data_IF_930401029349
#
_entry.id   IF_930401029349
#
_cell.length_a   1.000
_cell.length_b   1.000
_cell.length_c   1.000
_cell.angle_alpha   90.00
_cell.angle_beta   90.00
_cell.angle_gamma   90.00
#
_symmetry.space_group_name_H-M   'P 1'
#
loop_
_entity.id
_entity.type
_entity.pdbx_description
1 polymer ?
#
# COMPACT_ATOMS: atom_id res chain seq x y z
N UNK A 1 8.17 -0.46 27.26
CA UNK A 1 8.50 -0.07 26.06
C UNK A 1 10.44 0.06 26.44
N UNK A 2 11.10 0.06 25.29
CA UNK A 2 12.15 -0.04 25.19
C UNK A 2 13.09 0.98 25.51
N UNK A 3 13.79 0.47 26.42
CA UNK A 3 14.85 1.44 27.45
C UNK A 3 15.71 2.38 26.48
N UNK A 4 15.69 1.63 25.34
CA UNK A 4 17.34 2.56 24.16
C UNK A 4 16.45 3.26 23.91
N UNK A 5 15.13 4.26 24.11
CA UNK A 5 14.59 5.54 23.41
C UNK A 5 14.32 6.05 24.09
N UNK A 6 14.76 7.44 24.20
CA UNK A 6 14.26 8.65 24.86
C UNK A 6 13.12 9.11 25.39
N UNK A 7 12.59 8.89 26.34
CA UNK A 7 10.83 9.89 26.60
C UNK A 7 10.49 10.68 25.45
N UNK A 8 9.73 10.61 25.42
CA UNK A 8 8.60 11.31 24.15
C UNK A 8 9.16 10.96 22.96
N UNK A 9 10.18 9.84 22.57
CA UNK A 9 10.63 9.56 21.12
C UNK A 9 8.97 8.67 20.32
N UNK A 10 8.64 8.97 19.15
CA UNK A 10 7.53 8.56 18.97
C UNK A 10 7.39 7.17 18.42
N UNK A 11 6.42 6.58 18.74
CA UNK A 11 6.38 5.21 18.43
C UNK A 11 5.26 5.08 17.35
N UNK A 12 5.78 4.43 15.96
CA UNK A 12 4.70 4.89 14.57
C UNK A 12 4.92 3.56 13.73
N UNK A 13 4.34 3.57 13.02
CA UNK A 13 4.20 1.88 12.55
C UNK A 13 3.14 1.04 12.82
N UNK A 14 3.60 -0.10 12.74
CA UNK A 14 2.72 -1.20 13.75
C UNK A 14 1.38 -1.39 12.59
N UNK A 15 1.73 -1.73 11.44
CA UNK A 15 0.60 -1.77 10.42
C UNK A 15 -0.47 -3.43 11.05
N UNK A 16 -1.52 -3.26 11.74
CA UNK A 16 -2.16 -4.69 12.22
C UNK A 16 -3.37 -4.47 10.81
N UNK A 17 -3.42 -5.97 10.52
CA UNK A 17 -4.68 -6.54 9.74
C UNK A 17 -6.20 -6.15 9.98
N UNK A 18 -6.90 -5.88 9.30
CA UNK A 18 -8.33 -6.01 8.97
C UNK A 18 -8.80 -7.24 8.88
N UNK A 19 -8.73 -8.68 9.01
CA UNK A 19 -8.93 -9.80 8.73
C UNK A 19 -9.15 -10.78 10.17
N UNK A 20 -8.85 -9.82 10.81
CA UNK A 20 -8.82 -11.01 12.26
C UNK A 20 -10.55 -11.46 13.06
N UNK A 21 -11.29 -12.20 12.09
CA UNK A 21 -12.19 -12.90 12.33
C UNK A 21 -12.45 -13.30 14.09
N UNK A 22 -11.00 -13.38 14.75
CA UNK A 22 -10.78 -13.71 16.29
C UNK A 22 -11.74 -12.14 16.98
N UNK A 23 -11.27 -11.29 16.45
CA UNK A 23 -11.58 -9.69 16.98
C UNK A 23 -13.02 -9.35 16.26
N UNK A 24 -13.51 -10.53 15.47
CA UNK A 24 -15.41 -10.13 15.25
C UNK A 24 -15.82 -10.73 16.40
N UNK A 25 -15.36 -12.19 16.95
CA UNK A 25 -16.10 -12.90 17.95
C UNK A 25 -15.84 -11.92 19.09
N UNK A 26 -14.90 -11.29 19.83
CA UNK A 26 -14.74 -10.49 20.85
C UNK A 26 -15.76 -8.98 20.92
N UNK A 27 -15.97 -8.44 19.89
CA UNK A 27 -16.45 -7.44 19.91
C UNK A 27 -18.09 -7.79 19.86
N UNK A 28 -18.61 -9.05 19.07
CA UNK A 28 -19.75 -9.47 19.05
C UNK A 28 -20.11 -10.06 20.53
N UNK A 29 -19.59 -10.37 21.42
CA UNK A 29 -19.82 -10.78 22.79
C UNK A 29 -19.96 -9.62 23.79
N UNK A 30 -19.54 -8.62 23.67
CA UNK A 30 -19.31 -7.53 24.11
C UNK A 30 -20.17 -6.42 23.80
N UNK A 31 -22.00 -6.89 22.97
CA UNK A 31 -22.66 -7.21 22.99
C UNK A 31 -23.21 -5.18 21.97
N UNK A 32 -22.35 -5.31 20.95
CA UNK A 32 -22.60 -4.06 20.26
C UNK A 32 -23.09 -4.25 18.84
N UNK A 33 -24.46 -3.73 19.24
CA UNK A 33 -24.97 -3.77 17.73
C UNK A 33 -24.29 -3.35 16.31
N UNK A 34 -24.01 -4.42 15.23
CA UNK A 34 -22.98 -3.90 14.20
C UNK A 34 -24.08 -3.59 12.96
N UNK A 35 -24.60 -1.87 13.00
CA UNK A 35 -25.22 -1.52 12.08
C UNK A 35 -24.30 -2.01 10.58
N UNK A 36 -25.10 -2.65 10.01
CA UNK A 36 -24.65 -3.09 8.72
C UNK A 36 -23.94 -1.53 7.65
N UNK A 37 -24.68 -0.41 8.06
CA UNK A 37 -23.94 0.61 7.18
C UNK A 37 -22.31 1.50 8.12
N UNK A 38 -22.24 0.45 9.04
CA UNK A 38 -20.89 1.23 9.34
C UNK A 38 -19.73 0.77 8.23
N UNK A 39 -19.41 2.38 7.80
CA UNK A 39 -18.70 2.42 6.60
C UNK A 39 -17.10 1.88 7.22
N UNK A 40 -16.72 1.45 8.02
CA UNK A 40 -15.81 0.96 8.61
C UNK A 40 -15.76 -0.94 9.03
N UNK A 41 -16.96 -1.59 9.39
CA UNK A 41 -17.40 -3.05 9.22
C UNK A 41 -16.77 -3.18 10.26
N UNK A 42 -16.87 -4.61 11.15
CA UNK A 42 -16.87 -5.10 12.22
C UNK A 42 -15.54 -5.38 12.30
N UNK A 43 -14.91 -4.36 12.48
CA UNK A 43 -13.41 -4.49 12.65
C UNK A 43 -13.29 -4.53 14.21
N UNK A 44 -11.86 -4.62 14.70
CA UNK A 44 -11.32 -4.49 16.06
C UNK A 44 -11.06 -2.75 16.19
N UNK A 45 -11.73 -2.44 17.01
CA UNK A 45 -11.60 -0.64 17.56
C UNK A 45 -10.42 -0.74 18.27
N UNK A 46 -9.15 -0.02 18.16
CA UNK A 46 -8.16 0.24 19.33
C UNK A 46 -8.77 1.20 19.83
N UNK A 47 -8.58 0.58 21.54
CA UNK A 47 -8.33 2.17 22.36
C UNK A 47 -7.05 2.39 23.28
N UNK A 48 -6.89 3.21 23.46
CA UNK A 48 -5.78 3.81 24.05
C UNK A 48 -5.74 3.55 25.46
N UNK A 49 -6.37 2.72 26.26
CA UNK A 49 -6.48 2.22 27.57
C UNK A 49 -5.37 1.24 26.93
N UNK A 50 -5.85 0.43 26.11
CA UNK A 50 -4.66 -0.60 25.95
C UNK A 50 -3.47 -0.68 25.82
N UNK A 51 -2.45 0.83 25.65
CA UNK A 51 -1.31 1.03 25.50
C UNK A 51 -0.39 1.98 25.89
N UNK A 52 -1.67 2.93 26.81
CA UNK A 52 -1.20 4.07 27.95
C UNK A 52 -0.10 3.60 28.88
N UNK A 53 -0.58 2.86 29.73
CA UNK A 53 0.03 1.69 30.80
C UNK A 53 1.70 1.76 30.67
N UNK A 54 1.90 0.72 28.99
CA UNK A 54 3.11 0.68 28.60
C UNK A 54 3.88 1.60 28.19
N UNK A 55 3.40 2.62 27.45
CA UNK A 55 3.42 3.87 26.89
C UNK A 55 3.79 5.23 27.46
N UNK A 56 3.68 5.69 28.28
CA UNK A 56 3.60 6.29 29.18
C UNK A 56 3.73 7.63 28.35
N UNK A 57 5.17 8.64 28.49
CA UNK A 57 5.34 10.04 28.07
C UNK A 57 5.86 9.60 26.44
N UNK A 58 5.85 8.35 25.88
CA UNK A 58 5.91 8.19 24.62
C UNK A 58 4.67 8.46 23.48
N UNK A 59 4.70 9.15 22.58
CA UNK A 59 3.37 9.30 21.74
C UNK A 59 3.64 8.12 20.70
N UNK A 60 2.24 7.69 20.56
CA UNK A 60 1.94 6.29 19.76
C UNK A 60 1.41 6.85 18.92
N UNK A 61 1.74 6.82 17.62
CA UNK A 61 0.20 6.57 16.32
C UNK A 61 0.81 5.52 15.35
N UNK A 62 -0.04 4.24 15.53
CA UNK A 62 -0.02 3.08 15.19
C UNK A 62 -1.44 3.11 14.10
N UNK A 63 -1.23 2.56 12.87
CA UNK A 63 -2.15 2.54 12.41
C UNK A 63 -2.85 0.91 11.53
N UNK A 64 -3.62 1.12 10.85
CA UNK A 64 -4.64 -0.48 9.94
C UNK A 64 -3.88 0.04 8.86
N UNK A 65 -3.08 -1.33 8.19
CA UNK A 65 -2.69 -1.31 6.86
C UNK A 65 -3.19 -0.60 5.89
N UNK A 66 -4.87 -0.27 5.97
CA UNK A 66 -5.51 0.01 4.90
C UNK A 66 -5.26 1.32 4.97
N UNK A 67 -4.79 2.09 6.05
CA UNK A 67 -5.03 3.35 6.45
C UNK A 67 -6.05 4.08 6.98
N UNK A 68 -7.22 3.70 7.02
CA UNK A 68 -8.79 3.65 6.91
C UNK A 68 -8.78 4.80 8.86
N UNK A 69 -7.92 3.26 9.34
CA UNK A 69 -7.94 3.42 10.91
C UNK A 69 -6.53 4.09 11.42
N UNK A 70 -6.67 5.09 12.06
CA UNK A 70 -5.16 4.70 13.61
C UNK A 70 -5.34 4.77 14.71
N UNK A 71 -4.75 4.56 15.53
CA UNK A 71 -4.62 4.27 17.06
C UNK A 71 -3.65 5.28 17.48
N UNK A 72 -4.17 6.36 18.40
CA UNK A 72 -3.17 7.45 19.06
C UNK A 72 -3.56 7.09 20.69
N UNK A 73 -2.16 6.91 21.68
CA UNK A 73 -2.16 6.94 23.16
C UNK A 73 -2.62 8.70 23.20
N UNK A 74 -3.06 8.63 24.53
CA UNK A 74 -2.87 10.01 25.07
C UNK A 74 -1.88 10.89 25.06
N UNK A 75 -0.86 10.61 24.90
CA UNK A 75 -0.14 11.56 24.72
C UNK A 75 0.38 12.03 23.68
N UNK A 76 -0.08 11.13 22.07
CA UNK A 76 -0.06 11.52 21.02
C UNK A 76 -0.97 12.30 20.57
N UNK A 77 -2.23 11.89 21.13
CA UNK A 77 -3.91 13.00 20.94
C UNK A 77 -3.49 14.31 21.69
N UNK A 78 -3.16 14.29 22.80
CA UNK A 78 -2.79 15.57 23.62
C UNK A 78 -1.72 16.92 22.64
N UNK A 79 -0.84 15.98 21.69
CA UNK A 79 0.34 16.84 21.27
C UNK A 79 -0.65 17.24 19.35
N UNK A 80 -1.60 16.11 19.50
CA UNK A 80 -2.71 16.95 18.46
C UNK A 80 -4.00 17.71 18.85
N UNK A 81 -4.04 18.32 19.78
CA UNK A 81 -4.80 19.06 20.40
C UNK A 81 -6.27 17.86 20.56
N UNK A 82 -6.37 16.76 19.85
CA UNK A 82 -7.48 16.26 20.04
C UNK A 82 -8.15 16.00 21.66
N UNK A 83 -9.03 16.25 22.29
CA UNK A 83 -9.62 16.26 23.51
C UNK A 83 -10.63 16.31 23.69
N UNK A 84 -11.27 16.06 24.92
CA UNK A 84 -12.92 16.67 24.95
C UNK A 84 -13.44 17.81 25.17
N UNK A 85 -14.49 17.97 24.30
CA UNK A 85 -15.49 19.15 24.36
C UNK A 85 -14.65 20.01 22.98
N UNK A 86 -13.76 19.06 22.02
CA UNK A 86 -12.97 20.20 20.95
C UNK A 86 -13.45 19.21 19.71
N UNK A 87 -13.87 20.50 18.92
CA UNK A 87 -14.56 19.55 17.45
C UNK A 87 -12.83 18.78 16.63
N UNK A 88 -13.42 17.52 16.29
CA UNK A 88 -12.53 16.84 14.96
C UNK A 88 -11.87 17.55 14.34
N UNK A 89 -10.38 17.30 13.95
CA UNK A 89 -9.68 18.12 13.30
C UNK A 89 -10.15 18.16 11.58
N UNK A 90 -10.26 18.86 10.63
CA UNK A 90 -10.95 18.76 9.10
C UNK A 90 -10.82 17.08 8.68
N UNK A 91 -11.72 16.29 8.71
CA UNK A 91 -11.43 15.53 7.29
C UNK A 91 -10.77 13.78 8.54
N UNK A 92 -11.38 14.27 9.61
CA UNK A 92 -10.87 13.04 10.66
C UNK A 92 -12.19 12.70 11.58
N UNK A 93 -12.69 11.62 11.95
CA UNK A 93 -13.67 11.56 12.83
C UNK A 93 -12.98 10.89 13.62
N UNK A 94 -12.99 11.47 15.09
CA UNK A 94 -12.78 11.16 16.50
C UNK A 94 -13.98 9.97 17.00
N UNK A 95 -13.31 8.92 17.74
CA UNK A 95 -14.17 7.82 18.03
C UNK A 95 -13.91 8.62 20.27
N UNK A 96 -15.13 8.41 20.62
CA UNK A 96 -15.28 8.89 21.51
C UNK A 96 -16.25 8.10 22.56
N UNK A 97 -15.79 7.90 23.92
CA UNK A 97 -16.86 7.57 24.72
C UNK A 97 -18.18 8.46 24.75
N UNK A 98 -18.85 7.83 26.10
CA UNK A 98 -19.92 8.32 26.83
C UNK A 98 -20.29 10.09 26.94
N UNK A 99 -18.68 10.15 27.37
CA UNK A 99 -18.35 10.78 28.37
C UNK A 99 -17.53 12.31 27.09
N UNK A 100 -17.62 11.60 26.27
CA UNK A 100 -17.04 12.80 24.64
C UNK A 100 -15.40 12.35 24.88
N UNK A 101 -15.03 11.65 25.76
CA UNK A 101 -13.39 11.43 25.59
C UNK A 101 -13.20 10.97 24.60
N UNK A 102 -11.69 11.05 23.99
CA UNK A 102 -11.12 10.41 22.57
C UNK A 102 -10.96 8.94 23.57
N UNK A 103 -11.41 8.14 22.15
CA UNK A 103 -10.96 6.28 22.50
C UNK A 103 -9.82 6.06 22.32
N UNK A 104 -8.86 6.74 21.40
CA UNK A 104 -7.56 6.68 20.38
C UNK A 104 -7.98 6.71 19.12
N UNK A 105 -9.38 5.89 18.85
CA UNK A 105 -9.53 5.56 17.60
C UNK A 105 -9.65 6.56 16.33
N UNK A 106 -9.23 7.22 15.61
CA UNK A 106 -9.07 7.93 14.81
C UNK A 106 -9.33 7.72 13.22
N UNK A 107 -10.21 8.08 12.25
CA UNK A 107 -10.73 7.45 11.37
C UNK A 107 -10.54 8.84 10.25
N UNK A 108 -9.79 8.20 8.67
CA UNK A 108 -10.10 8.90 7.65
C UNK A 108 -11.61 8.33 7.14
N UNK A 109 -12.23 9.42 7.22
CA UNK A 109 -13.20 9.35 6.45
C UNK A 109 -13.15 9.32 4.96
N UNK A 110 -14.58 7.78 4.07
CA UNK A 110 -13.96 7.89 2.98
C UNK A 110 -14.91 9.31 1.94
N UNK A 111 -14.02 10.49 1.71
CA UNK A 111 -14.72 11.50 1.20
C UNK A 111 -15.16 10.78 0.00
N UNK A 112 -16.28 11.03 -0.29
CA UNK A 112 -17.45 10.93 -1.35
C UNK A 112 -17.47 9.54 -1.79
N UNK A 113 -18.78 9.18 -2.32
CA UNK A 113 -18.97 8.24 -3.15
C UNK A 113 -18.75 8.85 -4.60
N UNK A 114 -17.76 9.52 -5.40
CA UNK A 114 -18.16 9.43 -6.85
C UNK A 114 -17.74 8.14 -7.32
N UNK A 115 -18.38 7.43 -8.10
CA UNK A 115 -18.30 6.29 -8.60
C UNK A 115 -17.22 4.98 -8.80
N UNK A 116 -16.18 6.16 -8.51
CA UNK A 116 -14.56 5.19 -9.39
C UNK A 116 -13.61 5.44 -8.59
N UNK A 117 -13.53 6.70 -7.15
CA UNK A 117 -12.23 6.76 -6.35
C UNK A 117 -12.36 7.07 -4.96
N UNK A 118 -12.54 6.32 -4.69
CA UNK A 118 -12.29 6.63 -2.73
C UNK A 118 -10.81 6.71 -3.03
N UNK A 119 -10.30 7.89 -2.78
CA UNK A 119 -8.76 9.01 -2.46
C UNK A 119 -9.39 8.75 -0.99
N UNK A 120 -8.68 7.73 -0.42
CA UNK A 120 -8.48 7.63 1.40
C UNK A 120 -7.42 9.10 1.63
N UNK A 121 -7.65 9.97 1.36
CA UNK A 121 -6.95 11.19 1.72
C UNK A 121 -6.39 10.34 3.03
N UNK A 122 -5.42 10.77 3.74
CA UNK A 122 -4.55 10.27 4.75
C UNK A 122 -4.31 11.64 6.05
N UNK A 123 -5.89 12.04 6.14
CA UNK A 123 -5.55 13.43 7.00
C UNK A 123 -5.11 13.20 8.53
N UNK A 124 -5.20 11.89 8.68
CA UNK A 124 -4.69 11.52 10.42
C UNK A 124 -2.93 11.45 9.93
N UNK A 125 -2.35 10.86 8.59
CA UNK A 125 -0.88 10.76 8.53
C UNK A 125 -0.49 12.37 8.73
N UNK A 126 -1.74 13.39 7.47
CA UNK A 126 -1.18 15.06 7.60
C UNK A 126 -1.28 15.25 8.65
N UNK A 127 -1.91 15.30 9.91
CA UNK A 127 -2.43 15.87 11.04
C UNK A 127 -1.20 15.52 11.87
N UNK A 128 -0.61 14.17 11.60
CA UNK A 128 0.33 14.46 12.46
C UNK A 128 2.23 14.60 12.26
N UNK A 129 1.93 14.57 10.48
CA UNK A 129 3.03 14.45 9.94
C UNK A 129 4.21 15.73 10.27
N UNK A 130 3.28 16.79 10.60
CA UNK A 130 4.46 17.44 11.42
C UNK A 130 4.59 17.67 13.26
N UNK A 131 3.69 16.68 13.76
CA UNK A 131 4.41 16.37 15.04
C UNK A 131 4.96 15.51 14.91
N UNK A 132 5.33 14.39 13.86
CA UNK A 132 6.70 13.16 14.01
C UNK A 132 7.71 13.31 13.62
N UNK A 133 8.72 13.65 14.34
CA UNK A 133 10.10 13.68 13.55
C UNK A 133 10.28 12.50 12.36
N UNK A 134 10.55 13.16 11.27
CA UNK A 134 11.61 12.34 10.38
C UNK A 134 12.66 11.30 11.08
N UNK A 135 12.50 10.30 10.33
CA UNK A 135 13.73 9.48 10.97
C UNK A 135 14.97 9.76 10.69
N UNK A 136 16.22 9.79 11.89
CA UNK A 136 17.49 9.98 11.39
C UNK A 136 18.04 9.44 10.35
N UNK A 137 19.42 9.80 9.82
CA UNK A 137 19.63 8.63 8.89
C UNK A 137 20.23 7.61 9.42
N UNK A 138 20.72 7.66 10.90
CA UNK A 138 21.16 6.55 12.03
C UNK A 138 20.10 5.61 11.83
N UNK A 139 18.73 6.16 12.51
CA UNK A 139 17.59 5.16 12.50
C UNK A 139 17.46 4.25 11.46
N UNK A 140 17.43 5.06 10.09
CA UNK A 140 17.24 4.52 8.98
C UNK A 140 17.90 3.37 8.78
N UNK A 141 19.19 3.43 9.36
CA UNK A 141 20.22 2.76 8.91
C UNK A 141 20.80 1.42 10.30
N UNK A 142 19.86 1.44 11.33
CA UNK A 142 19.24 0.47 12.29
C UNK A 142 18.08 -0.24 11.87
N UNK A 143 16.96 0.33 11.40
CA UNK A 143 16.15 -0.13 10.92
C UNK A 143 16.02 -1.44 9.71
N UNK A 144 17.29 -0.69 8.67
CA UNK A 144 17.77 -1.12 7.06
C UNK A 144 18.13 -2.63 8.01
N UNK A 145 19.54 -2.69 8.96
CA UNK A 145 20.15 -3.86 9.39
C UNK A 145 19.39 -4.78 9.73
N UNK A 146 18.45 -4.06 10.72
CA UNK A 146 17.52 -5.39 11.39
C UNK A 146 16.47 -5.73 10.78
N UNK A 147 15.47 -5.14 9.83
CA UNK A 147 14.93 -5.81 8.37
C UNK A 147 15.78 -6.81 7.53
N UNK A 148 17.13 -6.44 7.03
CA UNK A 148 18.01 -7.43 6.51
C UNK A 148 18.81 -8.78 7.72
N UNK A 149 18.73 -8.37 8.55
CA UNK A 149 19.09 -9.81 10.00
C UNK A 149 18.00 -10.44 9.76
N UNK A 150 16.57 -9.95 10.13
CA UNK A 150 15.73 -10.49 9.60
C UNK A 150 15.28 -11.41 8.60
N UNK A 151 15.08 -10.66 7.55
CA UNK A 151 15.32 -11.34 5.85
C UNK A 151 16.43 -12.52 5.75
N UNK A 152 17.40 -12.71 6.52
CA UNK A 152 18.79 -13.59 6.21
C UNK A 152 18.20 -14.47 7.32
N UNK A 153 17.86 -14.36 8.23
CA UNK A 153 17.09 -14.92 9.25
C UNK A 153 16.03 -16.51 8.46
N UNK A 154 15.73 -16.29 7.90
CA UNK A 154 14.37 -17.01 7.22
C UNK A 154 15.32 -17.48 5.43
N UNK A 155 16.64 -17.20 5.26
CA UNK A 155 17.32 -17.44 4.11
C UNK A 155 16.60 -16.47 2.52
N UNK A 156 16.58 -15.44 2.65
CA UNK A 156 15.94 -14.55 2.08
C UNK A 156 17.35 -14.08 1.83
N UNK A 157 17.70 -13.84 0.11
CA UNK A 157 19.08 -12.97 -0.45
C UNK A 157 18.63 -12.65 -1.38
N UNK A 158 18.06 -12.11 -2.30
CA UNK A 158 17.04 -11.05 -2.83
C UNK A 158 15.85 -10.54 -2.54
N UNK A 159 15.75 -9.02 -3.18
CA UNK A 159 14.40 -8.46 -2.83
C UNK A 159 14.01 -7.52 -3.78
N UNK A 160 13.00 -7.29 -4.22
CA UNK A 160 12.36 -6.15 -4.94
C UNK A 160 11.96 -4.84 -3.95
N UNK A 161 12.53 -3.83 -3.68
CA UNK A 161 12.44 -2.91 -3.24
C UNK A 161 11.13 -1.60 -3.73
N UNK A 162 10.23 -1.19 -3.55
CA UNK A 162 9.62 -0.71 -4.05
C UNK A 162 9.28 1.25 -3.00
N UNK A 163 10.09 1.54 -2.04
CA UNK A 163 10.51 2.06 -1.90
C UNK A 163 10.60 3.37 -3.15
N UNK A 164 9.91 4.86 -2.84
CA UNK A 164 9.73 5.94 -3.50
C UNK A 164 10.87 6.78 -2.52
N UNK A 165 11.11 6.46 -1.81
CA UNK A 165 12.12 7.73 -0.89
C UNK A 165 13.66 7.14 -1.70
N UNK A 166 14.16 8.11 -2.22
CA UNK A 166 15.66 7.83 -2.83
C UNK A 166 16.70 7.74 -1.55
N UNK A 167 16.41 7.97 -0.45
CA UNK A 167 17.47 8.15 0.65
C UNK A 167 17.72 6.59 0.91
N UNK A 168 17.14 5.61 0.53
CA UNK A 168 17.21 4.50 1.46
C UNK A 168 18.30 3.63 0.12
N UNK A 169 18.32 4.49 -1.62
CA UNK A 169 19.38 3.63 -2.11
C UNK A 169 20.83 3.91 -1.59
N UNK A 170 20.96 5.09 -1.20
CA UNK A 170 21.99 6.20 -0.75
C UNK A 170 22.66 4.61 0.82
N UNK A 171 21.42 4.73 1.51
CA UNK A 171 21.71 4.01 3.01
C UNK A 171 22.17 2.46 2.39
N UNK A 172 21.75 1.82 1.71
CA UNK A 172 22.16 1.12 0.84
C UNK A 172 23.42 0.66 0.50
N UNK A 173 23.64 1.58 -0.36
CA UNK A 173 25.60 1.56 -1.03
C UNK A 173 26.38 1.78 0.00
N UNK A 174 26.10 2.89 1.39
CA UNK A 174 26.75 3.05 2.28
C UNK A 174 26.53 2.03 3.09
N UNK A 175 25.86 0.80 3.29
CA UNK A 175 26.10 -0.21 4.13
C UNK A 175 26.35 -1.89 3.11
N UNK A 176 26.42 -1.27 1.68
CA UNK A 176 27.21 -2.34 0.92
C UNK A 176 28.61 -2.14 1.29
N UNK A 177 29.41 -0.96 1.18
CA UNK A 177 30.50 -0.54 1.26
C UNK A 177 31.38 -0.60 2.84
N UNK A 178 30.62 -0.96 3.57
CA UNK A 178 30.59 -1.46 5.09
C UNK A 178 30.55 -2.92 5.37
N UNK A 179 30.32 -3.91 3.83
CA UNK A 179 30.02 -5.01 4.08
C UNK A 179 28.73 -5.55 4.95
N UNK A 180 27.74 -4.85 5.36
CA UNK A 180 26.77 -5.41 5.96
C UNK A 180 25.18 -5.87 5.34
N UNK A 181 25.37 -5.19 3.98
CA UNK A 181 24.16 -6.08 3.22
C UNK A 181 24.42 -7.48 2.90
N UNK A 182 23.01 -7.83 3.44
CA UNK A 182 22.92 -9.50 3.75
C UNK A 182 21.77 -9.96 2.61
N UNK A 183 20.91 -9.37 1.68
CA UNK A 183 20.40 -9.15 0.82
C UNK A 183 20.60 -8.59 -0.58
N UNK A 184 20.23 -8.90 -1.82
CA UNK A 184 20.83 -8.05 -3.25
C UNK A 184 19.41 -7.15 -2.73
N UNK A 185 19.33 -6.17 -3.23
CA UNK A 185 18.50 -5.32 -3.68
C UNK A 185 17.46 -5.04 -5.07
N UNK A 186 16.54 -5.29 -5.75
CA UNK A 186 16.46 -4.95 -7.05
C UNK A 186 15.27 -3.91 -6.51
N UNK A 187 16.03 -2.05 -7.11
CA UNK A 187 15.14 -1.28 -6.54
C UNK A 187 13.64 -1.03 -7.87
N UNK A 188 12.90 -0.76 -7.63
CA UNK A 188 11.65 -0.08 -8.26
C UNK A 188 10.87 1.37 -7.88
N UNK A 189 11.43 1.95 -8.12
CA UNK A 189 10.97 3.44 -8.22
C UNK A 189 9.30 3.63 -8.93
N UNK A 190 8.30 4.49 -8.01
CA UNK A 190 7.37 4.74 -8.87
C UNK A 190 7.40 4.66 -10.57
N UNK A 191 6.39 4.56 -11.37
CA UNK A 191 6.28 4.66 -12.33
C UNK A 191 6.53 6.20 -12.97
N UNK A 192 5.63 7.20 -11.98
CA UNK A 192 6.03 8.36 -12.02
C UNK A 192 7.33 9.23 -12.60
N UNK A 193 8.55 8.58 -12.20
CA UNK A 193 9.75 8.53 -12.11
C UNK A 193 10.19 7.98 -13.62
N UNK A 194 10.17 7.48 -14.48
CA UNK A 194 10.15 7.39 -15.71
C UNK A 194 11.53 7.62 -16.12
N UNK A 195 10.76 9.43 -16.67
CA UNK A 195 11.67 10.53 -16.98
C UNK A 195 12.87 10.61 -16.50
N UNK A 196 12.67 10.31 -15.31
CA UNK A 196 14.09 10.87 -14.36
C UNK A 196 15.50 9.71 -14.36
N UNK A 197 14.73 8.04 -15.01
CA UNK A 197 15.36 7.05 -15.53
C UNK A 197 15.83 7.33 -16.78
N UNK A 198 14.95 7.65 -17.92
CA UNK A 198 15.20 8.23 -18.95
C UNK A 198 16.49 8.97 -18.84
N UNK A 199 16.67 10.30 -18.28
CA UNK A 199 17.36 11.39 -18.47
C UNK A 199 18.66 10.98 -18.24
N UNK A 200 18.86 10.02 -16.93
CA UNK A 200 20.30 9.43 -16.47
C UNK A 200 20.64 8.48 -17.12
N UNK A 201 19.84 7.88 -18.17
CA UNK A 201 20.60 6.75 -18.80
C UNK A 201 20.60 5.47 -18.41
N UNK A 202 19.25 5.52 -16.83
CA UNK A 202 18.97 4.11 -16.52
C UNK A 202 18.38 3.26 -16.71
N UNK A 203 18.52 2.01 -16.67
CA UNK A 203 17.86 0.85 -17.71
C UNK A 203 17.93 -0.40 -16.71
N UNK A 204 17.09 -1.31 -16.91
CA UNK A 204 16.93 -2.59 -16.67
C UNK A 204 18.57 -3.08 -16.17
N UNK A 205 18.50 -3.30 -14.63
CA UNK A 205 20.16 -3.87 -14.55
C UNK A 205 21.28 -2.75 -14.02
N UNK A 206 20.89 -1.36 -14.72
CA UNK A 206 21.88 -0.62 -14.22
C UNK A 206 22.14 -0.78 -12.70
N UNK A 207 23.29 -0.85 -12.08
CA UNK A 207 24.33 -0.73 -11.07
C UNK A 207 24.84 -1.84 -10.55
N UNK A 208 25.05 -2.61 -10.03
CA UNK A 208 26.27 -3.93 -9.44
C UNK A 208 25.55 -5.15 -9.02
N UNK A 209 26.32 -6.24 -8.47
CA UNK A 209 25.78 -7.47 -8.55
C UNK A 209 24.63 -6.95 -6.52
N UNK A 210 25.02 -6.13 -5.97
CA UNK A 210 24.24 -6.10 -4.66
C UNK A 210 22.95 -5.06 -4.85
N UNK A 211 23.02 -3.83 -5.93
CA UNK A 211 21.88 -2.83 -5.95
C UNK A 211 22.04 -2.64 -7.27
N UNK A 212 20.83 -3.06 -7.66
CA UNK A 212 20.17 -2.62 -9.37
C UNK A 212 19.03 -2.20 -9.27
N UNK A 213 18.66 -1.06 -10.30
CA UNK A 213 17.54 -0.74 -11.35
C UNK A 213 16.94 -2.30 -11.57
N UNK A 214 15.51 -2.27 -10.97
CA UNK A 214 14.99 -3.48 -11.28
C UNK A 214 13.55 -3.46 -12.36
N UNK A 215 13.24 -1.97 -12.22
CA UNK A 215 12.17 -1.98 -13.26
C UNK A 215 11.18 -0.69 -12.63
N UNK A 216 10.24 0.35 -12.92
CA UNK A 216 9.46 1.26 -12.51
C UNK A 216 8.33 0.43 -12.25
N UNK A 217 7.32 0.68 -10.84
CA UNK A 217 6.09 -0.04 -10.07
C UNK A 217 4.71 1.13 -10.05
N UNK A 218 3.89 0.28 -10.57
CA UNK A 218 2.60 1.19 -10.94
C UNK A 218 1.64 0.75 -10.03
N UNK A 219 0.22 0.47 -9.68
CA UNK A 219 -0.37 -0.08 -8.60
C UNK A 219 -1.79 0.33 -9.43
N UNK A 220 -2.82 -0.63 -10.44
CA UNK A 220 -3.92 -0.87 -10.51
C UNK A 220 -5.18 -0.02 -9.66
N UNK A 221 -5.40 -1.42 -8.80
CA UNK A 221 -6.32 -0.92 -7.60
C UNK A 221 -5.54 -1.61 -6.43
N UNK A 222 -6.33 -1.68 -5.51
CA UNK A 222 -6.32 -2.27 -3.84
C UNK A 222 -6.37 -3.71 -3.59
N UNK A 223 -6.83 -3.44 -2.79
CA UNK A 223 -6.85 -5.23 -1.91
C UNK A 223 -7.84 -6.20 -1.56
N UNK A 224 -8.02 -6.97 -1.82
CA UNK A 224 -9.21 -8.37 -1.70
C UNK A 224 -9.90 -8.00 0.26
N UNK A 225 -8.77 -7.93 1.28
CA UNK A 225 -8.86 -7.77 2.32
C UNK A 225 -9.93 -6.36 3.03
N UNK A 226 -9.44 -5.73 2.45
CA UNK A 226 -10.44 -4.30 2.60
C UNK A 226 -11.36 -4.09 1.26
N UNK A 227 -11.88 -4.82 0.74
CA UNK A 227 -12.75 -4.54 -0.83
C UNK A 227 -12.25 -3.49 -1.55
N UNK A 228 -11.18 -3.56 -1.95
CA UNK A 228 -10.60 -2.49 -2.40
C UNK A 228 -9.75 -2.89 -3.87
N UNK A 229 -9.76 -4.02 -4.27
CA UNK A 229 -9.26 -4.27 -5.33
C UNK A 229 -10.24 -4.83 -6.18
N UNK A 230 -9.98 -3.99 -7.80
CA UNK A 230 -11.49 -3.96 -8.39
C UNK A 230 -11.84 -5.40 -9.33
N UNK A 231 -13.19 -5.48 -9.29
CA UNK A 231 -13.85 -6.59 -9.90
C UNK A 231 -14.84 -6.27 -10.97
N UNK A 232 -14.81 -7.31 -11.81
CA UNK A 232 -16.12 -7.08 -12.67
C UNK A 232 -17.46 -6.94 -11.81
N UNK A 233 -17.47 -8.06 -11.11
CA UNK A 233 -19.04 -8.24 -10.45
C UNK A 233 -18.77 -7.20 -8.98
N UNK A 234 -19.45 -6.66 -8.25
CA UNK A 234 -19.80 -6.49 -7.21
C UNK A 234 -19.05 -7.61 -5.77
N UNK A 235 -18.75 -6.55 -4.88
CA UNK A 235 -18.85 -7.29 -3.60
C UNK A 235 -19.72 -8.24 -3.14
N UNK A 236 -20.15 -9.26 -2.13
CA UNK A 236 -20.69 -9.71 -2.04
C UNK A 236 -21.26 -9.13 -0.73
N UNK A 237 -20.84 -8.91 0.02
CA UNK A 237 -21.25 -8.27 1.24
C UNK A 237 -21.43 -6.76 0.90
N UNK A 238 -21.05 -6.19 -0.15
CA UNK A 238 -21.22 -4.98 -0.29
C UNK A 238 -21.53 -4.38 -1.87
N UNK A 239 -22.72 -5.05 -2.30
CA UNK A 239 -23.62 -5.16 -3.78
C UNK A 239 -22.78 -3.54 -4.29
N UNK A 240 -22.91 -2.34 -3.79
CA UNK A 240 -22.83 -1.09 -4.15
C UNK A 240 -21.12 -0.80 -4.65
N UNK A 241 -20.50 -1.86 -4.16
CA UNK A 241 -19.14 -1.55 -4.76
C UNK A 241 -18.15 -2.70 -5.29
N UNK A 242 -17.50 -2.30 -6.57
CA UNK A 242 -16.39 -3.41 -7.00
C UNK A 242 -15.43 -3.27 -6.88
N UNK A 243 -14.57 -2.48 -5.50
CA UNK A 243 -13.61 -1.75 -5.58
C UNK A 243 -12.89 -0.99 -6.34
N UNK A 244 -11.81 -0.29 -6.01
CA UNK A 244 -11.56 1.26 -6.84
C UNK A 244 -10.24 0.84 -7.84
N UNK A 245 -10.60 1.86 -8.51
CA UNK A 245 -8.98 2.10 -8.96
C UNK A 245 -8.09 3.17 -8.67
N UNK A 246 -6.64 2.79 -8.88
CA UNK A 246 -5.86 3.97 -8.00
C UNK A 246 -5.62 5.28 -8.52
N UNK A 247 -5.06 5.97 -7.88
CA UNK A 247 -4.76 7.46 -8.57
C UNK A 247 -4.26 7.99 -10.16
N UNK A 248 -3.21 6.77 -9.83
CA UNK A 248 -2.67 6.52 -11.11
C UNK A 248 -3.49 6.67 -12.57
N UNK A 249 -4.71 6.00 -12.37
CA UNK A 249 -5.25 5.39 -13.14
C UNK A 249 -6.35 6.72 -13.84
N UNK A 250 -6.04 7.90 -13.04
CA UNK A 250 -6.81 9.29 -13.41
C UNK A 250 -6.02 10.27 -14.28
N UNK A 251 -6.34 10.55 -15.15
CA UNK A 251 -7.42 11.32 -15.74
C UNK A 251 -7.93 10.03 -16.86
N UNK A 252 -8.74 9.41 -17.19
CA UNK A 252 -9.11 8.83 -18.24
C UNK A 252 -8.83 9.78 -19.88
N UNK A 253 -8.41 9.35 -20.51
CA UNK A 253 -8.48 10.45 -21.59
C UNK A 253 -9.21 9.61 -23.06
N UNK A 254 -9.36 10.25 -23.67
CA UNK A 254 -9.78 9.47 -25.31
C UNK A 254 -8.06 9.30 -25.88
N UNK A 255 -7.91 7.74 -26.83
CA UNK A 255 -6.38 8.02 -27.13
C UNK A 255 -6.36 8.90 -28.55
N UNK A 256 -5.18 9.29 -28.84
CA UNK A 256 -5.14 9.87 -29.53
C UNK A 256 -5.00 8.93 -31.04
N UNK A 257 -4.44 7.93 -30.93
CA UNK A 257 -4.72 7.03 -32.11
C UNK A 257 -6.23 6.27 -32.42
N UNK A 258 -6.76 6.27 -31.76
CA UNK A 258 -8.35 5.86 -31.33
C UNK A 258 -9.19 6.27 -30.45
N UNK A 259 -9.96 7.57 -30.84
CA UNK A 259 -10.84 8.38 -30.38
C UNK A 259 -12.09 7.90 -29.39
N UNK A 260 -12.21 6.37 -29.59
CA UNK A 260 -13.18 5.51 -29.11
C UNK A 260 -12.87 5.03 -28.06
N UNK A 261 -11.48 4.70 -27.67
CA UNK A 261 -10.82 3.86 -26.14
C UNK A 261 -10.75 5.36 -25.43
N UNK A 262 -10.39 4.86 -24.25
CA UNK A 262 -10.41 5.69 -22.91
C UNK A 262 -9.07 5.05 -22.68
N UNK A 263 -8.04 5.77 -22.21
CA UNK A 263 -6.73 6.01 -21.90
C UNK A 263 -6.73 6.46 -20.47
N UNK A 264 -5.96 5.22 -19.61
CA UNK A 264 -5.66 6.17 -18.21
C UNK A 264 -4.47 6.38 -18.68
N UNK A 265 -4.62 7.78 -17.05
CA UNK A 265 -2.95 8.18 -17.54
C UNK A 265 -1.66 7.42 -16.98
N UNK A 266 -1.78 5.81 -15.97
CA UNK A 266 -1.07 4.70 -15.95
C UNK A 266 -0.30 4.37 -17.41
N UNK A 267 -1.75 4.21 -18.66
CA UNK A 267 -1.16 3.30 -19.38
C UNK A 267 -0.44 4.54 -20.78
N UNK A 268 -0.67 5.99 -20.84
CA UNK A 268 -0.19 7.10 -20.95
C UNK A 268 1.44 6.75 -20.43
N UNK A 269 2.05 6.78 -19.13
CA UNK A 269 2.83 6.67 -18.38
C UNK A 269 3.59 5.49 -18.80
N UNK A 270 3.05 4.25 -18.95
CA UNK A 270 3.08 2.85 -19.53
C UNK A 270 3.77 3.00 -20.49
N UNK A 271 3.17 3.40 -21.78
CA UNK A 271 3.58 3.35 -23.00
C UNK A 271 4.88 4.02 -22.96
N UNK A 272 4.94 5.15 -22.72
CA UNK A 272 6.18 5.83 -22.88
C UNK A 272 7.31 5.80 -22.31
N UNK A 273 7.17 5.14 -20.99
CA UNK A 273 8.36 4.61 -20.61
C UNK A 273 9.10 3.21 -21.03
N UNK A 274 7.96 2.80 -21.34
CA UNK A 274 8.36 1.33 -22.32
C UNK A 274 9.31 1.51 -23.38
N UNK A 275 8.53 2.52 -24.18
CA UNK A 275 8.89 2.72 -25.42
C UNK A 275 10.62 3.49 -25.16
N UNK A 276 10.82 3.93 -24.28
CA UNK A 276 12.19 4.33 -23.38
C UNK A 276 12.88 3.35 -22.95
N UNK A 277 12.60 2.18 -23.06
CA UNK A 277 12.64 0.61 -22.54
C UNK A 277 13.20 0.77 -21.12
N UNK A 278 12.30 1.17 -20.68
CA UNK A 278 11.64 0.88 -19.21
C UNK A 278 11.30 -0.10 -19.22
N UNK A 279 11.24 -1.28 -17.72
CA UNK A 279 10.72 -2.20 -17.54
C UNK A 279 9.55 -1.98 -16.91
N UNK A 280 8.34 -2.39 -17.01
CA UNK A 280 6.91 -2.06 -15.83
C UNK A 280 6.63 -3.32 -15.10
N UNK A 281 6.56 -3.07 -13.87
CA UNK A 281 5.75 -3.62 -12.98
C UNK A 281 4.71 -3.10 -12.10
N UNK A 282 3.25 -3.61 -12.69
CA UNK A 282 2.70 -3.51 -11.96
C UNK A 282 1.59 -4.48 -11.25
N UNK A 283 1.02 -4.05 -10.03
CA UNK A 283 -0.12 -4.51 -9.46
C UNK A 283 -1.41 -4.73 -9.47
N UNK A 284 -1.86 -5.97 -9.89
CA UNK A 284 -2.86 -6.13 -9.78
C UNK A 284 -3.97 -6.79 -9.20
N UNK A 285 -4.75 -6.92 -8.46
CA UNK A 285 -5.35 -8.37 -7.80
C UNK A 285 -6.64 -8.40 -8.53
N UNK A 286 -7.61 -7.88 -8.61
CA UNK A 286 -9.42 -8.16 -9.18
C UNK A 286 -9.01 -8.57 -10.47
N UNK A 287 -10.05 -9.38 -10.74
CA UNK A 287 -9.75 -9.72 -11.97
C UNK A 287 -9.94 -8.89 -13.22
N UNK A 288 -11.24 -7.47 -13.27
CA UNK A 288 -11.17 -6.15 -14.29
C UNK A 288 -9.92 -5.75 -14.26
N UNK A 289 -9.35 -5.42 -12.79
CA UNK A 289 -8.01 -4.65 -12.72
C UNK A 289 -6.84 -5.62 -13.61
N UNK A 290 -6.76 -6.76 -13.37
CA UNK A 290 -6.13 -7.89 -13.77
C UNK A 290 -6.45 -7.86 -15.69
N UNK A 291 -7.65 -7.84 -16.05
CA UNK A 291 -8.00 -7.84 -17.38
C UNK A 291 -7.86 -6.23 -17.75
N UNK A 292 -7.87 -4.86 -17.17
CA UNK A 292 -7.45 -4.18 -17.53
C UNK A 292 -5.85 -4.27 -18.27
N UNK A 293 -5.32 -4.24 -17.20
CA UNK A 293 -3.82 -4.84 -17.52
C UNK A 293 -3.76 -5.66 -18.46
N UNK A 294 -4.10 -6.81 -18.96
CA UNK A 294 -4.18 -7.00 -20.20
C UNK A 294 -4.09 -6.50 -21.62
N UNK A 295 -5.12 -6.13 -21.30
CA UNK A 295 -5.60 -5.00 -22.62
C UNK A 295 -4.20 -3.68 -22.92
N UNK A 296 -4.43 -3.32 -22.00
CA UNK A 296 -3.24 -2.11 -21.57
C UNK A 296 -1.63 -2.54 -22.18
N UNK A 297 -1.08 -3.73 -21.70
CA UNK A 297 -0.02 -4.59 -22.17
C UNK A 297 0.31 -4.95 -23.81
N UNK A 298 -1.07 -5.67 -24.19
CA UNK A 298 -1.54 -5.66 -25.46
C UNK A 298 -1.45 -4.48 -26.22
N UNK A 299 -2.40 -3.36 -26.07
CA UNK A 299 -1.77 -1.93 -26.96
C UNK A 299 0.01 -1.41 -26.91
N UNK A 300 0.09 -1.69 -25.86
CA UNK A 300 1.61 -1.27 -25.61
C UNK A 300 2.60 -2.22 -26.58
N UNK A 301 2.30 -3.69 -26.62
CA UNK A 301 3.12 -4.16 -27.49
C UNK A 301 2.51 -3.36 -29.02
N UNK A 302 1.48 -3.43 -29.55
CA UNK A 302 0.94 -3.68 -31.12
C UNK A 302 1.95 -1.84 -31.06
N UNK A 303 2.14 -0.71 -30.21
CA UNK A 303 2.21 0.30 -30.92
C UNK A 303 3.81 0.50 -30.49
N UNK A 304 4.43 -0.20 -29.50
CA UNK A 304 6.21 -0.39 -29.61
C UNK A 304 6.49 -1.67 -30.08
N UNK A 305 5.73 -2.20 -30.57
CA UNK A 305 6.38 -3.56 -31.23
C UNK A 305 7.01 -4.65 -30.58
N UNK A 306 7.51 -5.72 -31.12
CA UNK A 306 7.43 -6.92 -30.17
C UNK A 306 8.82 -6.82 -29.91
N UNK A 307 9.27 -6.67 -28.22
CA UNK A 307 10.62 -6.95 -28.16
C UNK A 307 10.38 -7.90 -26.40
N UNK A 308 11.21 -8.78 -26.49
CA UNK A 308 11.65 -9.03 -24.67
C UNK A 308 11.54 -8.07 -23.48
N UNK A 309 10.61 -7.80 -22.75
CA UNK A 309 10.12 -6.85 -21.90
C UNK A 309 9.61 -7.11 -20.75
N UNK A 310 9.23 -8.98 -20.75
CA UNK A 310 9.20 -9.33 -19.10
C UNK A 310 8.25 -8.29 -18.29
N UNK A 311 7.37 -8.20 -18.74
CA UNK A 311 6.27 -7.45 -17.91
C UNK A 311 5.88 -7.88 -16.73
N UNK A 312 6.11 -7.67 -16.00
CA UNK A 312 5.93 -8.20 -14.54
C UNK A 312 4.58 -7.89 -13.70
N UNK A 313 3.79 -8.65 -13.50
CA UNK A 313 2.59 -8.21 -12.50
C UNK A 313 3.02 -9.42 -11.35
N UNK A 314 2.61 -8.38 -10.17
CA UNK A 314 2.75 -8.12 -8.66
C UNK A 314 1.18 -8.66 -8.43
N UNK A 315 1.13 -9.89 -8.05
CA UNK A 315 -0.48 -10.54 -7.29
C UNK A 315 -0.91 -11.72 -8.37
N UNK A 316 -1.72 -11.08 -9.03
CA UNK A 316 -1.98 -11.74 -10.01
C UNK A 316 -3.16 -12.75 -9.37
N UNK A 317 -3.81 -11.98 -8.37
CA UNK A 317 -4.40 -13.12 -7.32
C UNK A 317 -5.66 -13.97 -8.01
N UNK A 318 -6.67 -12.74 -8.61
CA UNK A 318 -7.56 -13.34 -9.19
C UNK A 318 -7.81 -12.69 -10.31
N UNK A 319 -7.41 -13.71 -11.40
CA UNK A 319 -7.85 -13.88 -12.72
C UNK A 319 -8.69 -14.63 -13.21
N UNK A 320 -9.15 -14.22 -14.89
CA UNK A 320 -9.89 -15.06 -15.42
C UNK A 320 -9.19 -16.09 -15.89
N UNK A 321 -9.36 -16.99 -16.56
CA UNK A 321 -8.69 -17.87 -17.40
C UNK A 321 -8.29 -17.34 -18.74
N UNK A 322 -9.11 -16.25 -19.31
CA UNK A 322 -8.89 -15.53 -20.67
C UNK A 322 -7.36 -14.92 -20.14
N UNK A 323 -7.75 -14.33 -19.43
CA UNK A 323 -6.35 -13.27 -18.76
C UNK A 323 -5.34 -13.95 -18.56
N UNK A 324 -5.21 -15.23 -17.55
CA UNK A 324 -4.33 -16.08 -17.73
C UNK A 324 -3.55 -16.53 -18.71
N UNK A 325 -4.29 -17.46 -19.75
CA UNK A 325 -4.21 -17.11 -21.27
C UNK A 325 -3.02 -15.93 -21.97
N UNK A 326 -3.89 -14.94 -22.30
CA UNK A 326 -3.20 -13.81 -23.07
C UNK A 326 -1.46 -13.69 -21.88
N UNK A 327 -1.76 -13.23 -20.31
CA UNK A 327 -0.69 -12.99 -19.68
C UNK A 327 0.45 -14.24 -20.16
N UNK A 328 0.59 -15.63 -20.35
CA UNK A 328 1.25 -16.73 -21.49
C UNK A 328 1.67 -16.15 -22.42
N UNK A 329 0.82 -15.85 -23.25
CA UNK A 329 1.03 -15.80 -24.66
C UNK A 329 2.12 -14.14 -24.83
N UNK A 330 2.05 -12.92 -23.91
CA UNK A 330 2.75 -12.17 -23.50
C UNK A 330 3.83 -12.36 -23.11
N UNK A 331 4.02 -13.42 -22.29
CA UNK A 331 5.26 -13.87 -21.66
C UNK A 331 5.66 -13.13 -20.37
N UNK A 332 4.18 -12.56 -19.81
CA UNK A 332 4.76 -11.89 -18.76
C UNK A 332 4.77 -12.77 -17.77
N UNK A 333 5.60 -11.98 -16.85
CA UNK A 333 6.43 -12.62 -15.43
C UNK A 333 5.39 -12.40 -14.32
N UNK A 334 4.72 -13.47 -13.61
CA UNK A 334 3.99 -13.24 -12.21
C UNK A 334 4.45 -13.43 -11.46
N UNK A 335 4.37 -11.99 -10.46
CA UNK A 335 4.67 -12.50 -8.86
C UNK A 335 3.64 -12.60 -7.80
N UNK A 336 3.45 -13.98 -7.81
CA UNK A 336 2.78 -14.58 -7.13
C UNK A 336 2.99 -15.04 -5.54
N UNK A 337 2.17 -14.74 -4.75
CA UNK A 337 2.60 -15.01 -3.39
C UNK A 337 1.34 -16.17 -2.70
N UNK A 338 1.73 -17.22 -3.01
CA UNK A 338 0.63 -18.50 -2.77
C UNK A 338 0.42 -18.54 -1.45
N UNK A 339 0.69 -18.22 -0.03
CA UNK A 339 0.03 -17.43 1.24
C UNK A 339 -1.08 -17.05 1.10
N UNK A 340 -1.19 -16.30 -0.26
CA UNK A 340 -2.33 -15.93 -0.24
C UNK A 340 -4.13 -16.89 0.05
N UNK A 341 -3.54 -17.60 -1.05
CA UNK A 341 -4.84 -18.64 -0.84
C UNK A 341 -5.34 -19.22 0.83
N UNK A 342 -4.29 -19.33 1.24
CA UNK A 342 -4.72 -20.10 2.71
C UNK A 342 -5.01 -19.00 3.51
N UNK A 343 -4.30 -17.87 3.65
CA UNK A 343 -4.85 -16.64 4.10
C UNK A 343 -6.29 -15.72 3.73
N UNK A 344 -6.61 -16.38 2.53
CA UNK A 344 -7.86 -15.41 2.17
C UNK A 344 -8.93 -16.42 1.75
N UNK A 345 -8.57 -17.87 2.22
CA UNK A 345 -9.81 -18.85 3.27
C UNK A 345 -10.72 -18.81 3.69
N UNK A 346 -9.81 -17.82 4.68
CA UNK A 346 -10.92 -17.43 6.05
C UNK A 346 -12.23 -16.68 5.47
N UNK A 347 -12.36 -16.05 4.31
CA UNK A 347 -13.02 -14.59 4.52
C UNK A 347 -13.56 -14.72 3.26
N UNK A 348 -12.83 -15.26 1.71
CA UNK A 348 -12.87 -15.39 0.57
C UNK A 348 -14.55 -15.19 0.30
N UNK A 349 -15.20 -16.61 0.65
CA UNK A 349 -16.76 -16.80 0.76
C UNK A 349 -17.74 -15.70 0.86
N UNK A 350 -16.89 -14.90 2.01
CA UNK A 350 -17.64 -13.81 2.34
C UNK A 350 -17.49 -12.25 1.41
N UNK A 351 -16.39 -12.04 1.07
CA UNK A 351 -16.49 -11.37 0.02
C UNK A 351 -17.04 -11.21 -1.28
#
# INVERSE_FOLDING_TARGET
>A
VDERYAPGTWIVGGDWSAYETWAEGEVAEAGREVNPDDLYGNFFLPNKGMIDGFTRDRPVLVRRFDRKVYMANTAALELAGIKQGIPDPEGIAVERDENGEPTGALFNPISGAVESTVLVRDNVRTLFGDLIPPPSREQRIAETREAWGKMASVGVTSYCDITSNPIYVDIYREMRDKGEMTARARYRPPLDRWESMEDLGIRVGFGDDWIRFGAVKAWIDGIMGNSSARFYEPYTHNPSSRGIWRDIMFPFERSPDNPEDMQSRLERLALDADNAGIQLTVHAIGDEANGYLMDMLERIIAKNGNKDRRFRLVHAQVMTDRDIKRGGDMKIVAEVQPFHTSDDMRWMEER
#
